data_IF_468909886144
#
_entry.id   IF_468909886144
#
_cell.length_a   1.000
_cell.length_b   1.000
_cell.length_c   1.000
_cell.angle_alpha   90.00
_cell.angle_beta   90.00
_cell.angle_gamma   90.00
#
_symmetry.space_group_name_H-M   'P 1'
#
loop_
_entity.id
_entity.type
_entity.pdbx_description
1 polymer ?
#
# COMPACT_ATOMS: atom_id res chain seq x y z
N UNK A 1 6.15 -8.86 4.51
CA UNK A 1 5.85 -9.48 4.68
C UNK A 1 4.52 -10.01 4.72
N UNK A 2 3.72 -10.44 3.61
CA UNK A 2 2.28 -10.48 3.89
C UNK A 2 2.43 -11.85 4.40
N UNK A 3 1.26 -11.85 5.46
CA UNK A 3 0.72 -13.13 6.64
C UNK A 3 0.11 -13.76 5.61
N UNK A 4 0.29 -14.93 5.04
CA UNK A 4 -0.53 -15.60 4.29
C UNK A 4 -1.71 -15.51 5.11
N UNK A 5 -2.73 -15.50 5.60
CA UNK A 5 -4.05 -16.14 6.25
C UNK A 5 -3.69 -17.71 5.61
N UNK A 6 -4.15 -18.71 6.53
CA UNK A 6 -4.19 -20.14 6.40
C UNK A 6 -5.47 -20.12 5.77
N UNK A 7 -5.38 -20.93 4.32
CA UNK A 7 -7.00 -21.52 3.48
C UNK A 7 -7.91 -22.25 4.66
N UNK A 8 -7.61 -22.43 5.72
CA UNK A 8 -8.73 -22.99 6.64
C UNK A 8 -9.73 -22.13 7.46
N UNK A 9 -8.68 -21.01 7.34
CA UNK A 9 -9.79 -19.53 8.26
C UNK A 9 -10.46 -19.44 7.24
N UNK A 10 -10.70 -19.15 6.01
CA UNK A 10 -11.37 -19.02 4.90
C UNK A 10 -12.18 -19.96 4.45
N UNK A 11 -12.23 -21.40 5.01
CA UNK A 11 -13.54 -22.14 4.58
C UNK A 11 -14.37 -22.03 5.98
N UNK A 12 -13.84 -21.99 7.10
CA UNK A 12 -14.49 -21.41 8.20
C UNK A 12 -15.64 -20.72 8.05
N UNK A 13 -15.06 -19.66 7.86
CA UNK A 13 -16.20 -18.32 7.43
C UNK A 13 -17.07 -18.67 6.62
N UNK A 14 -17.15 -19.40 5.28
CA UNK A 14 -17.82 -19.28 4.42
C UNK A 14 -18.82 -20.43 5.02
N UNK A 15 -18.40 -21.60 6.00
CA UNK A 15 -19.52 -22.71 6.00
C UNK A 15 -20.17 -22.10 7.31
N UNK A 16 -19.74 -20.83 8.31
CA UNK A 16 -20.97 -20.10 8.82
C UNK A 16 -21.60 -19.55 8.48
N UNK A 17 -20.76 -18.60 7.58
CA UNK A 17 -21.87 -17.32 6.74
C UNK A 17 -23.35 -18.38 6.11
N UNK A 18 -23.05 -19.57 5.21
CA UNK A 18 -23.69 -20.23 4.41
C UNK A 18 -24.74 -20.92 5.51
N UNK A 19 -23.97 -21.85 6.68
CA UNK A 19 -25.03 -22.37 7.35
C UNK A 19 -25.97 -21.36 8.23
N UNK A 20 -25.64 -20.17 8.51
CA UNK A 20 -26.40 -19.63 9.36
C UNK A 20 -27.55 -18.80 8.29
N UNK A 21 -26.88 -18.48 6.93
CA UNK A 21 -28.41 -18.49 6.02
C UNK A 21 -29.52 -19.19 6.04
N UNK A 22 -28.83 -20.88 6.04
CA UNK A 22 -29.97 -21.63 6.09
C UNK A 22 -30.59 -22.22 6.87
N UNK A 23 -30.12 -22.15 7.64
CA UNK A 23 -31.01 -21.58 9.26
C UNK A 23 -31.95 -21.01 9.30
N UNK A 24 -31.72 -19.97 8.90
CA UNK A 24 -32.48 -18.60 8.89
C UNK A 24 -33.80 -18.63 8.29
N UNK A 25 -33.44 -19.28 6.68
CA UNK A 25 -34.51 -19.97 5.80
C UNK A 25 -35.11 -21.36 6.30
N UNK A 26 -34.63 -21.63 6.67
CA UNK A 26 -34.85 -22.97 7.41
C UNK A 26 -36.73 -22.63 8.49
N UNK A 27 -35.56 -22.09 9.82
CA UNK A 27 -36.99 -21.32 10.76
C UNK A 27 -38.27 -20.86 9.59
N UNK A 28 -37.65 -20.07 9.09
CA UNK A 28 -39.03 -19.25 8.26
C UNK A 28 -39.82 -20.23 7.27
N UNK A 29 -38.95 -21.31 7.07
CA UNK A 29 -40.02 -22.01 5.68
C UNK A 29 -40.75 -23.12 6.96
N UNK A 30 -39.87 -23.56 8.27
CA UNK A 30 -40.61 -24.34 8.78
C UNK A 30 -42.20 -23.75 9.92
N UNK A 31 -41.86 -22.56 10.20
CA UNK A 31 -42.77 -21.37 11.07
C UNK A 31 -44.02 -21.22 9.77
N UNK A 32 -43.57 -21.03 8.47
CA UNK A 32 -44.57 -20.96 7.60
C UNK A 32 -45.79 -22.37 7.43
N UNK A 33 -45.44 -23.30 7.29
CA UNK A 33 -46.18 -24.86 7.57
C UNK A 33 -46.37 -25.31 8.78
N UNK A 34 -46.13 -24.25 10.13
CA UNK A 34 -46.73 -25.31 11.25
C UNK A 34 -48.10 -24.64 11.72
N UNK A 35 -49.08 -25.17 11.90
CA UNK A 35 -50.16 -24.82 12.14
C UNK A 35 -50.17 -23.70 13.17
N UNK A 36 -49.48 -23.86 14.45
CA UNK A 36 -48.95 -22.48 15.62
C UNK A 36 -47.84 -22.36 15.52
N UNK A 37 -46.46 -21.79 14.75
CA UNK A 37 -46.17 -20.97 14.95
C UNK A 37 -45.31 -20.59 16.30
N UNK A 38 -44.51 -20.16 17.18
CA UNK A 38 -43.76 -19.68 17.93
C UNK A 38 -43.40 -18.53 17.50
N UNK A 39 -43.66 -16.98 17.61
CA UNK A 39 -43.16 -15.98 17.55
C UNK A 39 -41.88 -15.80 17.16
N UNK A 40 -40.99 -16.55 18.16
CA UNK A 40 -39.82 -16.57 18.03
C UNK A 40 -38.88 -16.97 17.06
N UNK A 41 -39.71 -18.03 16.53
CA UNK A 41 -39.23 -18.71 14.96
C UNK A 41 -39.27 -17.61 14.00
N UNK A 42 -39.97 -16.89 13.76
CA UNK A 42 -40.15 -15.72 12.48
C UNK A 42 -38.86 -14.17 12.95
N UNK A 43 -38.95 -14.17 14.00
CA UNK A 43 -38.17 -12.85 14.84
C UNK A 43 -36.75 -13.74 14.56
N UNK A 44 -36.36 -14.79 15.02
CA UNK A 44 -34.78 -15.42 15.16
C UNK A 44 -34.35 -15.94 13.38
N UNK A 45 -35.39 -16.70 12.66
CA UNK A 45 -35.34 -16.94 11.40
C UNK A 45 -35.32 -15.55 10.24
N UNK A 46 -36.16 -14.63 10.54
CA UNK A 46 -35.73 -12.77 9.82
C UNK A 46 -34.35 -12.30 10.19
N UNK A 47 -34.22 -12.33 11.24
CA UNK A 47 -32.70 -11.57 11.83
C UNK A 47 -31.44 -12.55 11.14
N UNK A 48 -31.56 -13.63 10.80
CA UNK A 48 -30.78 -14.41 10.85
C UNK A 48 -30.37 -14.75 9.19
N UNK A 49 -31.65 -14.42 8.73
CA UNK A 49 -32.08 -14.48 6.83
C UNK A 49 -31.13 -13.20 6.15
N UNK A 50 -31.62 -12.30 7.14
CA UNK A 50 -31.24 -10.79 6.87
C UNK A 50 -30.10 -10.48 6.97
N UNK A 51 -29.37 -11.15 8.52
CA UNK A 51 -27.98 -10.73 8.24
C UNK A 51 -26.94 -11.67 7.62
N UNK A 52 -27.17 -12.83 7.67
CA UNK A 52 -26.27 -13.58 6.96
C UNK A 52 -26.23 -13.76 5.30
N UNK A 53 -27.86 -13.68 4.92
CA UNK A 53 -28.29 -13.38 3.33
C UNK A 53 -27.70 -11.90 2.85
N UNK A 54 -27.48 -10.62 4.04
CA UNK A 54 -26.75 -9.11 3.08
C UNK A 54 -25.41 -9.47 2.99
N UNK A 55 -24.47 -10.47 3.94
CA UNK A 55 -23.40 -10.60 3.88
C UNK A 55 -23.24 -11.39 2.39
N UNK A 56 -23.92 -12.78 2.31
CA UNK A 56 -23.91 -13.54 1.01
C UNK A 56 -23.65 -12.83 -0.16
N UNK A 57 -24.99 -11.54 -0.55
CA UNK A 57 -25.22 -11.08 -1.44
C UNK A 57 -23.89 -10.22 -1.83
N UNK A 58 -23.42 -9.30 -0.18
CA UNK A 58 -22.34 -8.41 -0.79
C UNK A 58 -21.08 -9.11 -1.13
N UNK A 59 -20.92 -10.48 -0.58
CA UNK A 59 -19.83 -11.30 -0.85
C UNK A 59 -19.97 -11.72 -2.91
N UNK A 60 -20.98 -12.11 -3.22
CA UNK A 60 -21.54 -12.43 -4.62
C UNK A 60 -21.26 -10.62 -5.86
N UNK A 61 -22.32 -9.99 -5.31
CA UNK A 61 -22.04 -8.06 -5.78
C UNK A 61 -20.47 -8.02 -6.04
N UNK A 62 -19.61 -8.46 -4.39
CA UNK A 62 -18.23 -8.02 -4.64
C UNK A 62 -17.52 -8.95 -5.54
N UNK A 63 -17.39 -10.04 -6.12
CA UNK A 63 -17.68 -11.13 -7.05
C UNK A 63 -17.92 -10.33 -8.64
N UNK A 64 -18.91 -10.58 -8.39
CA UNK A 64 -19.36 -9.97 -10.15
C UNK A 64 -19.06 -8.53 -10.23
N UNK A 65 -18.55 -7.83 -9.50
CA UNK A 65 -17.63 -6.29 -9.54
C UNK A 65 -16.11 -6.46 -9.93
N UNK A 66 -16.19 -7.15 -9.27
CA UNK A 66 -14.12 -7.40 -9.59
C UNK A 66 -14.11 -8.87 -9.75
N UNK A 67 -14.22 -9.28 -10.85
CA UNK A 67 -13.88 -10.39 -11.71
C UNK A 67 -12.70 -11.30 -11.82
N UNK A 68 -11.76 -10.75 -11.73
CA UNK A 68 -9.95 -11.10 -11.47
C UNK A 68 -9.46 -10.90 -10.07
N UNK A 69 -9.17 -11.96 -10.27
CA UNK A 69 -8.35 -12.31 -8.30
C UNK A 69 -7.27 -11.01 -8.59
N UNK A 70 -6.29 -10.47 -9.07
CA UNK A 70 -6.10 -9.27 -8.89
C UNK A 70 -6.63 -7.92 -8.67
N UNK A 71 -7.96 -7.70 -8.90
CA UNK A 71 -9.23 -6.72 -8.89
C UNK A 71 -9.65 -6.88 -7.90
N UNK A 72 -10.18 -8.02 -7.15
CA UNK A 72 -10.30 -7.91 -5.69
C UNK A 72 -9.03 -7.77 -4.56
N UNK A 73 -8.24 -8.54 -4.90
CA UNK A 73 -6.84 -7.75 -3.82
C UNK A 73 -6.50 -6.56 -3.44
N UNK A 74 -6.20 -6.04 -4.74
CA UNK A 74 -6.53 -4.02 -5.26
C UNK A 74 -7.89 -3.88 -4.36
N UNK A 75 -9.06 -4.53 -4.56
CA UNK A 75 -10.14 -3.36 -4.10
C UNK A 75 -10.01 -3.55 -2.57
N UNK A 76 -9.80 -4.67 -1.97
CA UNK A 76 -9.63 -5.11 -0.70
C UNK A 76 -8.60 -4.22 0.07
N UNK A 77 -7.13 -4.09 -0.49
CA UNK A 77 -6.46 -3.24 -0.16
C UNK A 77 -6.98 -1.45 0.01
N UNK A 78 -7.64 -1.51 -0.68
CA UNK A 78 -8.38 -0.22 -0.86
C UNK A 78 -9.33 0.14 0.51
N UNK A 79 -10.01 -1.10 0.76
CA UNK A 79 -11.34 -1.27 1.54
C UNK A 79 -10.68 -1.05 3.16
N UNK A 80 -9.25 -1.37 3.03
CA UNK A 80 -7.86 -1.30 4.44
C UNK A 80 -7.51 -0.71 4.41
N UNK A 81 -7.02 0.11 3.40
CA UNK A 81 -6.54 1.44 3.45
C UNK A 81 -7.41 2.58 4.43
N UNK A 82 -9.00 2.40 5.02
CA UNK A 82 -9.89 3.52 5.05
C UNK A 82 -10.05 4.68 4.10
N UNK A 83 -10.72 5.62 4.21
CA UNK A 83 -10.94 6.85 3.28
C UNK A 83 -10.52 7.97 3.25
N UNK A 84 -9.31 7.85 4.21
CA UNK A 84 -8.26 8.73 4.92
C UNK A 84 -6.85 8.22 4.17
N UNK A 85 -6.53 6.42 3.56
CA UNK A 85 -5.32 6.05 2.81
C UNK A 85 -5.31 6.72 1.42
N UNK A 86 -6.55 6.58 1.15
CA UNK A 86 -6.49 7.00 -0.91
C UNK A 86 -6.46 8.53 -0.70
N UNK A 87 -7.02 9.44 -0.21
CA UNK A 87 -6.79 10.86 -0.10
C UNK A 87 -4.98 10.73 0.35
N UNK A 88 -4.61 10.28 0.85
CA UNK A 88 -2.74 10.28 1.61
C UNK A 88 -2.20 10.08 0.42
N UNK A 89 -2.34 8.43 -0.45
CA UNK A 89 -1.49 8.33 -1.56
C UNK A 89 -1.78 9.26 -2.67
N UNK A 90 -2.82 9.70 -3.10
CA UNK A 90 -3.23 10.58 -4.07
C UNK A 90 -2.84 12.05 -4.03
N UNK A 91 -2.96 12.83 -2.48
CA UNK A 91 -2.10 13.83 -2.64
C UNK A 91 -0.66 13.84 -2.38
N UNK A 92 0.34 12.47 -1.88
CA UNK A 92 1.44 12.42 -2.22
C UNK A 92 2.14 12.08 -4.31
N UNK A 93 1.22 11.07 -4.57
CA UNK A 93 1.18 11.37 -5.98
C UNK A 93 1.02 12.88 -6.46
N UNK A 94 0.23 13.43 -6.29
CA UNK A 94 0.55 14.70 -6.99
C UNK A 94 1.49 15.75 -6.32
N UNK A 95 1.75 15.52 -5.12
CA UNK A 95 3.11 16.61 -4.82
C UNK A 95 4.10 15.94 -5.40
N UNK A 96 4.54 14.56 -5.72
CA UNK A 96 5.56 14.39 -6.23
C UNK A 96 5.57 14.58 -7.78
N UNK A 97 4.32 14.33 -8.18
CA UNK A 97 4.61 15.08 -9.88
C UNK A 97 4.56 16.25 -9.89
N UNK A 98 4.18 17.32 -8.82
CA UNK A 98 4.66 18.93 -8.88
C UNK A 98 6.24 18.80 -8.96
N UNK A 99 7.21 18.19 -7.76
CA UNK A 99 7.73 17.55 -7.97
C UNK A 99 8.78 17.75 -9.14
N UNK A 100 8.46 17.15 -10.04
CA UNK A 100 9.36 16.60 -11.17
C UNK A 100 9.35 17.71 -11.89
N UNK A 101 8.42 19.11 -11.94
CA UNK A 101 8.31 19.97 -13.14
C UNK A 101 9.74 20.42 -12.88
N UNK A 102 10.39 20.92 -11.34
CA UNK A 102 11.65 21.66 -11.54
C UNK A 102 12.86 20.93 -11.74
N UNK A 103 12.79 19.37 -11.50
CA UNK A 103 13.97 18.75 -10.96
C UNK A 103 15.22 19.07 -12.31
N UNK A 104 15.05 19.33 -13.35
CA UNK A 104 15.85 19.44 -14.48
C UNK A 104 16.37 21.14 -14.19
N UNK A 105 15.57 21.70 -13.63
CA UNK A 105 16.54 22.89 -13.32
C UNK A 105 17.32 22.83 -11.96
N UNK A 106 16.74 22.64 -11.22
CA UNK A 106 17.51 21.91 -9.91
C UNK A 106 18.72 21.28 -10.10
N UNK A 107 18.84 19.96 -11.03
CA UNK A 107 19.85 19.55 -11.17
C UNK A 107 21.23 20.41 -11.74
N UNK A 108 20.55 21.34 -12.37
CA UNK A 108 21.59 21.96 -13.37
C UNK A 108 22.13 23.58 -12.56
N UNK A 109 21.17 24.16 -11.83
CA UNK A 109 22.08 25.20 -10.74
C UNK A 109 22.11 24.82 -9.06
N UNK A 110 21.43 23.50 -8.59
CA UNK A 110 21.70 23.48 -7.55
C UNK A 110 22.36 23.14 -6.86
N UNK A 111 23.04 23.53 -5.67
CA UNK A 111 24.40 23.08 -5.09
C UNK A 111 24.22 21.48 -3.99
N UNK A 112 25.47 20.96 -3.83
CA UNK A 112 25.42 19.53 -4.33
C UNK A 112 25.12 19.37 -2.27
N UNK A 113 24.62 18.55 -1.91
CA UNK A 113 23.90 17.88 -0.60
C UNK A 113 23.79 16.42 -0.84
N UNK A 114 23.77 16.31 0.61
CA UNK A 114 23.34 14.58 1.19
C UNK A 114 21.73 14.91 1.24
N UNK A 115 20.62 14.04 0.92
CA UNK A 115 19.65 13.95 1.47
C UNK A 115 19.56 12.24 2.28
N UNK A 116 19.26 11.90 3.20
CA UNK A 116 18.97 10.79 4.08
C UNK A 116 17.30 10.34 3.79
N UNK A 117 17.08 9.15 2.96
CA UNK A 117 15.65 9.25 3.04
C UNK A 117 15.24 8.41 4.41
N UNK A 118 14.04 9.62 4.37
CA UNK A 118 13.07 9.21 5.76
C UNK A 118 11.81 8.32 5.32
N UNK A 119 11.33 8.64 4.00
CA UNK A 119 10.19 7.79 3.84
C UNK A 119 10.17 7.35 2.17
N UNK A 120 9.96 6.76 1.60
CA UNK A 120 9.62 6.30 0.18
C UNK A 120 8.50 5.94 -0.11
N UNK A 121 7.39 5.81 -0.76
CA UNK A 121 6.48 5.28 -1.72
C UNK A 121 6.37 5.70 -2.93
N UNK A 122 5.78 4.37 -3.71
CA UNK A 122 5.23 4.36 -5.54
C UNK A 122 3.83 5.87 -5.28
N UNK A 123 4.71 6.73 -6.06
CA UNK A 123 3.29 7.86 -6.44
C UNK A 123 2.29 7.29 -7.36
N UNK A 124 1.98 5.84 -7.59
CA UNK A 124 1.21 5.07 -8.44
C UNK A 124 0.89 5.60 -9.60
N UNK A 125 1.86 6.74 -10.27
CA UNK A 125 1.93 7.13 -11.55
C UNK A 125 3.07 6.25 -12.55
N UNK A 126 2.74 5.92 -14.03
CA UNK A 126 4.03 5.55 -14.78
C UNK A 126 3.68 6.49 -15.96
N UNK A 127 5.24 6.39 -16.18
CA UNK A 127 5.32 6.98 -17.35
C UNK A 127 6.88 6.37 -17.78
N UNK A 128 6.89 5.71 -18.94
CA UNK A 128 8.10 5.63 -20.01
C UNK A 128 8.78 4.42 -19.24
N UNK A 129 8.02 3.13 -18.76
CA UNK A 129 8.73 2.10 -17.98
C UNK A 129 9.55 2.61 -16.44
N UNK A 130 9.30 3.90 -16.32
CA UNK A 130 9.17 4.59 -14.95
C UNK A 130 8.04 4.90 -14.38
N UNK A 131 8.44 4.45 -12.99
CA UNK A 131 7.53 4.88 -11.39
C UNK A 131 7.90 6.28 -10.80
N UNK A 132 6.66 6.65 -10.77
CA UNK A 132 6.70 8.14 -10.03
C UNK A 132 6.78 7.79 -8.44
N UNK A 133 8.20 8.27 -8.05
CA UNK A 133 8.70 7.87 -6.50
C UNK A 133 8.18 9.06 -5.63
N UNK A 134 7.79 8.90 -4.66
CA UNK A 134 7.46 10.07 -3.70
C UNK A 134 8.42 9.75 -2.32
N UNK A 135 9.27 11.04 -2.29
CA UNK A 135 10.59 10.87 -1.25
C UNK A 135 10.07 11.62 -0.12
N UNK A 136 10.40 11.28 1.12
CA UNK A 136 10.78 12.16 2.11
C UNK A 136 12.34 12.51 2.65
N UNK A 137 12.71 13.03 1.92
CA UNK A 137 14.60 13.36 3.04
C UNK A 137 15.02 14.24 3.73
N UNK A 138 15.69 14.14 4.85
CA UNK A 138 16.17 14.46 5.74
C UNK A 138 17.91 15.43 4.74
N UNK A 139 17.85 16.55 4.24
CA UNK A 139 18.55 17.03 3.37
C UNK A 139 19.70 17.67 4.42
N UNK A 140 21.02 17.86 4.40
CA UNK A 140 21.98 18.33 4.62
C UNK A 140 23.11 18.68 4.02
N UNK A 141 22.87 20.54 3.43
CA UNK A 141 23.21 21.10 2.80
C UNK A 141 24.80 21.78 3.63
N UNK A 142 25.92 22.22 3.12
CA UNK A 142 27.78 22.17 3.59
C UNK A 142 27.23 23.49 4.76
N UNK A 143 27.53 23.40 6.03
CA UNK A 143 26.60 24.22 6.79
C UNK A 143 25.99 25.02 7.41
N UNK A 144 24.64 24.17 6.37
CA UNK A 144 23.05 24.23 6.82
C UNK A 144 22.67 23.49 8.00
N UNK A 145 21.69 23.53 9.19
CA UNK A 145 20.61 22.76 9.59
C UNK A 145 20.07 21.55 8.80
N UNK A 146 20.20 20.68 9.04
CA UNK A 146 19.74 19.15 8.33
C UNK A 146 17.96 19.77 8.08
N UNK A 147 17.58 19.31 7.51
CA UNK A 147 15.79 20.07 7.16
C UNK A 147 15.06 19.29 6.17
N UNK A 148 14.05 18.79 6.72
CA UNK A 148 12.83 17.55 5.65
C UNK A 148 12.25 18.19 4.71
N UNK A 149 12.79 17.50 3.42
CA UNK A 149 11.50 17.96 2.29
C UNK A 149 10.98 17.40 1.54
N UNK A 150 9.88 17.47 0.82
CA UNK A 150 9.34 16.43 -0.17
C UNK A 150 9.62 16.29 -1.26
N UNK A 151 9.42 15.65 -2.10
CA UNK A 151 10.10 15.74 -3.41
C UNK A 151 9.49 14.49 -4.26
N UNK A 152 9.41 14.55 -5.96
CA UNK A 152 9.49 13.35 -6.77
C UNK A 152 10.28 13.15 -7.61
N UNK A 153 10.44 12.11 -8.16
CA UNK A 153 11.30 11.98 -9.31
C UNK A 153 10.70 10.40 -10.14
N UNK A 154 10.89 10.47 -11.17
CA UNK A 154 10.67 9.38 -12.01
C UNK A 154 11.79 8.24 -12.36
N UNK A 155 11.87 7.16 -11.73
CA UNK A 155 12.89 5.96 -11.56
C UNK A 155 12.20 4.60 -12.07
N UNK A 156 13.17 3.87 -12.17
CA UNK A 156 13.34 2.96 -13.14
C UNK A 156 12.39 1.32 -11.20
N UNK A 157 11.84 0.81 -11.75
CA UNK A 157 11.03 0.13 -10.81
C UNK A 157 11.69 -0.51 -9.68
N UNK A 158 13.10 -0.90 -10.46
CA UNK A 158 14.05 -1.62 -9.01
C UNK A 158 15.01 -0.63 -8.03
N UNK A 159 14.59 0.49 -8.98
CA UNK A 159 15.54 2.04 -7.98
C UNK A 159 14.95 1.68 -6.77
N UNK A 160 13.27 2.24 -7.49
CA UNK A 160 12.34 2.39 -6.28
C UNK A 160 12.38 1.21 -4.74
N UNK A 161 12.49 0.04 -5.35
CA UNK A 161 12.62 -1.18 -4.28
C UNK A 161 13.50 -0.52 -3.42
N UNK A 162 14.91 0.02 -4.14
CA UNK A 162 16.04 0.04 -3.17
C UNK A 162 16.13 1.42 -2.24
N UNK A 163 15.25 1.26 -2.39
CA UNK A 163 14.85 3.48 -1.92
C UNK A 163 13.76 2.78 -0.60
N UNK A 164 14.91 2.58 0.69
CA UNK A 164 14.94 2.33 1.93
C UNK A 164 14.82 3.65 2.90
N UNK A 165 14.65 3.62 4.05
CA UNK A 165 14.88 4.30 5.03
C UNK A 165 15.67 4.63 5.23
N UNK A 166 16.86 5.40 5.97
CA UNK A 166 18.44 5.59 6.11
C UNK A 166 19.31 5.66 4.64
N UNK A 167 18.94 5.21 3.50
CA UNK A 167 19.21 5.07 2.75
C UNK A 167 20.16 6.60 2.35
N UNK A 168 21.48 7.13 2.45
CA UNK A 168 22.12 8.63 1.64
C UNK A 168 22.21 8.48 0.27
N UNK A 169 21.52 9.44 -0.56
CA UNK A 169 21.05 9.98 -1.95
C UNK A 169 22.00 11.42 -2.24
N UNK A 170 22.66 11.12 -2.96
CA UNK A 170 23.09 12.67 -3.82
C UNK A 170 22.17 13.59 -4.59
N UNK A 171 21.94 14.56 -3.71
CA UNK A 171 20.99 15.76 -3.98
C UNK A 171 21.37 17.01 -4.41
N UNK A 172 20.62 17.49 -5.67
CA UNK A 172 20.74 19.14 -5.66
C UNK A 172 19.66 19.51 -5.11
N UNK A 173 19.76 21.03 -4.35
CA UNK A 173 19.10 21.89 -3.86
C UNK A 173 19.20 23.13 -4.26
N UNK A 174 18.17 23.62 -4.64
CA UNK A 174 18.24 25.24 -5.14
C UNK A 174 18.09 26.26 -5.05
N UNK A 175 19.76 27.19 -4.74
CA UNK A 175 20.37 28.18 -3.72
C UNK A 175 18.75 29.38 -3.64
N UNK A 176 17.78 29.03 -4.25
CA UNK A 176 16.62 30.20 -4.25
C UNK A 176 15.37 29.34 -3.39
N UNK A 177 15.30 28.55 -2.87
CA UNK A 177 14.21 27.70 -2.24
C UNK A 177 14.70 26.32 -2.12
N UNK A 178 15.10 26.62 -0.73
CA UNK A 178 15.60 25.37 -0.16
C UNK A 178 15.07 24.02 -0.16
N UNK A 179 13.56 24.19 0.07
CA UNK A 179 12.72 23.36 -0.22
C UNK A 179 12.20 22.09 -2.05
N UNK A 180 12.91 22.58 -2.63
CA UNK A 180 13.22 22.34 -4.05
C UNK A 180 14.43 21.46 -4.25
N UNK A 181 14.69 20.36 -3.97
CA UNK A 181 15.41 19.07 -4.05
C UNK A 181 15.38 18.36 -5.28
N UNK A 182 16.41 17.92 -5.93
CA UNK A 182 16.48 17.04 -7.06
C UNK A 182 17.29 16.11 -6.35
N UNK A 183 16.94 14.66 -6.87
CA UNK A 183 17.43 13.52 -6.81
C UNK A 183 18.92 13.61 -8.07
N UNK A 184 20.19 13.12 -7.53
CA UNK A 184 21.26 13.02 -8.39
C UNK A 184 21.29 11.42 -8.67
N UNK A 185 20.40 10.96 -9.47
CA UNK A 185 20.44 9.16 -9.62
C UNK A 185 21.65 8.89 -10.39
N UNK A 186 22.40 9.70 -11.36
CA UNK A 186 23.41 9.15 -11.82
C UNK A 186 24.59 9.19 -10.67
N UNK A 187 24.73 10.02 -9.77
CA UNK A 187 25.82 9.79 -8.81
C UNK A 187 24.90 9.06 -7.18
N UNK A 188 23.75 8.39 -7.00
CA UNK A 188 22.88 8.03 -6.18
C UNK A 188 23.04 6.24 -6.28
N UNK A 189 23.06 5.62 -7.57
CA UNK A 189 22.58 4.83 -8.09
C UNK A 189 23.74 3.38 -7.54
N UNK A 190 25.22 4.07 -7.77
CA UNK A 190 26.23 3.22 -6.88
C UNK A 190 26.40 2.90 -5.90
N UNK A 191 25.36 4.00 -4.56
CA UNK A 191 25.70 3.76 -3.57
C UNK A 191 24.34 2.69 -3.23
N UNK A 192 23.37 2.78 -3.65
CA UNK A 192 22.12 1.79 -4.01
C UNK A 192 22.66 0.16 -4.15
N UNK A 193 23.11 0.23 -5.13
CA UNK A 193 24.04 -0.85 -5.17
C UNK A 193 25.00 -1.70 -4.25
N UNK A 194 25.85 -0.82 -3.63
CA UNK A 194 26.30 -1.36 -2.50
C UNK A 194 25.62 -1.44 -0.96
N UNK A 195 24.81 -0.52 -1.25
CA UNK A 195 23.87 -1.35 0.06
C UNK A 195 23.03 -2.34 0.03
N UNK A 196 23.07 -3.21 -0.86
CA UNK A 196 22.43 -4.46 -0.65
C UNK A 196 23.44 -4.81 0.35
N UNK A 197 23.02 -5.42 1.40
CA UNK A 197 24.17 -6.12 2.74
C UNK A 197 24.36 -7.62 1.45
N UNK A 198 25.88 -7.76 1.71
CA UNK A 198 26.71 -8.87 1.49
C UNK A 198 25.66 -9.95 2.10
N UNK A 199 24.36 -10.39 1.72
CA UNK A 199 23.74 -11.53 2.02
C UNK A 199 24.28 -12.75 2.04
N UNK A 200 25.49 -13.44 2.94
CA UNK A 200 25.59 -14.65 2.80
C UNK A 200 26.78 -15.27 2.62
N UNK A 201 27.93 -14.62 3.05
CA UNK A 201 29.30 -15.36 3.26
C UNK A 201 29.97 -15.33 4.44
N UNK A 202 29.40 -15.30 5.94
CA UNK A 202 29.77 -15.63 6.58
C UNK A 202 29.88 -17.32 6.80
N UNK A 203 31.42 -17.15 7.00
CA UNK A 203 31.72 -18.66 7.15
C UNK A 203 30.58 -19.27 8.48
N UNK A 204 29.89 -20.69 7.97
CA UNK A 204 29.46 -21.29 8.92
C UNK A 204 30.32 -22.16 9.89
N UNK A 205 30.65 -21.94 10.60
CA UNK A 205 31.97 -22.29 11.76
C UNK A 205 30.71 -23.38 12.49
N UNK A 206 30.96 -24.46 12.39
CA UNK A 206 30.45 -25.96 12.95
C UNK A 206 31.37 -25.92 14.18
N UNK A 207 31.27 -25.66 14.89
CA UNK A 207 31.34 -26.35 16.40
C UNK A 207 30.73 -27.77 16.68
N UNK A 208 32.07 -28.33 16.82
CA UNK A 208 31.52 -30.26 16.72
C UNK A 208 31.79 -29.94 18.28
#
# INVERSE_FOLDING_TARGET
MATQVPRSTVWKARVIFFGGLFVGLGLLGWAAVSPEPPVWAWVVGGLLTAFFGYNVASAVVFRLRYRTPEERDAARERLLMGPDGHAREEARGILAKQATTYTDEVLRIGRTATGVVVFAADGNHEHDTRRLAYLELDVSAYGAKPHRVRTGDWVAPATLRALVPGVALEVKVDPADPDRVAVDWPRSLPRLQQATPAAGSGPMTIVL
#
